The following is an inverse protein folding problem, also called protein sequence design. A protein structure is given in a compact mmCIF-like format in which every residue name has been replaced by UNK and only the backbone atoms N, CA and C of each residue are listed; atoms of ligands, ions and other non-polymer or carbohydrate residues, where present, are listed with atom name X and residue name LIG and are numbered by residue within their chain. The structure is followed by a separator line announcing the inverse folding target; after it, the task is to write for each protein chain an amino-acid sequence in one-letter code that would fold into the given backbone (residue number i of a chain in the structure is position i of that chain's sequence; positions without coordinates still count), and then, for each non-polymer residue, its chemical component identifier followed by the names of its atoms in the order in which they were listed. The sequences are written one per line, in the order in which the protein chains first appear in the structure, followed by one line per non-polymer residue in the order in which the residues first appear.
data_IF_092574061403
#
_entry.id   IF_092574061403
#
_cell.length_a   1.000
_cell.length_b   1.000
_cell.length_c   1.000
_cell.angle_alpha   90.00
_cell.angle_beta   90.00
_cell.angle_gamma   90.00
#
_symmetry.space_group_name_H-M   'P 1'
#
loop_
_entity.id
_entity.type
_entity.pdbx_description
1 polymer ?
#
# COMPACT_ATOMS: atom_id res chain seq x y z
N UNK A 1 19.34 6.01 5.67
CA UNK A 1 18.82 4.78 5.55
C UNK A 1 19.38 4.02 4.88
N UNK A 2 20.17 3.68 3.26
CA UNK A 2 20.39 2.74 2.75
C UNK A 2 22.06 2.35 3.60
N UNK A 3 22.85 3.00 3.33
CA UNK A 3 23.70 2.57 4.52
C UNK A 3 23.68 1.95 5.99
N UNK A 4 22.42 2.42 6.33
CA UNK A 4 21.66 1.84 7.84
C UNK A 4 21.69 0.56 7.62
N UNK A 5 20.60 0.39 6.69
CA UNK A 5 20.16 -1.59 6.05
C UNK A 5 21.70 -2.27 6.11
N UNK A 6 22.18 -2.06 5.46
CA UNK A 6 24.00 -2.61 5.34
C UNK A 6 24.56 -2.88 6.11
N UNK A 7 24.84 -2.05 6.78
CA UNK A 7 25.11 -2.15 8.53
C UNK A 7 24.59 -3.35 9.22
N UNK A 8 23.22 -3.53 8.98
CA UNK A 8 22.22 -4.31 9.66
C UNK A 8 22.19 -5.07 9.32
N UNK A 9 22.57 -5.89 8.12
CA UNK A 9 22.52 -6.73 7.42
C UNK A 9 24.76 -7.54 7.73
N UNK A 10 24.99 -6.55 7.86
CA UNK A 10 26.71 -7.21 7.98
C UNK A 10 26.97 -7.64 9.15
N UNK A 11 26.07 -7.32 10.10
CA UNK A 11 26.50 -7.68 11.83
C UNK A 11 25.34 -8.88 12.31
N UNK A 12 24.81 -9.36 11.02
CA UNK A 12 24.24 -10.56 11.20
C UNK A 12 25.17 -11.62 11.06
N UNK A 13 24.91 -13.12 11.89
CA UNK A 13 25.69 -14.14 11.73
C UNK A 13 25.18 -14.95 10.77
N UNK A 14 24.26 -15.26 10.03
CA UNK A 14 23.94 -15.63 8.97
C UNK A 14 22.92 -14.93 8.10
N UNK A 15 23.47 -14.18 7.21
CA UNK A 15 22.45 -12.78 6.65
C UNK A 15 21.45 -13.89 5.35
N UNK A 16 20.64 -13.63 5.10
CA UNK A 16 19.70 -14.14 4.33
C UNK A 16 20.03 -13.19 2.71
N UNK A 17 20.34 -13.93 1.50
CA UNK A 17 20.33 -13.15 0.36
C UNK A 17 19.64 -12.10 -0.07
N UNK A 18 19.85 -10.77 -0.13
CA UNK A 18 19.64 -9.66 -0.07
C UNK A 18 19.89 -8.80 -1.02
N UNK A 19 19.16 -8.01 -1.91
CA UNK A 19 19.65 -7.00 -3.03
C UNK A 19 18.62 -5.87 -2.36
N UNK A 20 19.65 -4.83 -2.15
CA UNK A 20 19.08 -3.61 -2.23
C UNK A 20 19.07 -2.69 -2.89
N UNK A 21 17.69 -2.26 -3.90
CA UNK A 21 17.74 -1.26 -5.07
C UNK A 21 16.95 -0.27 -4.82
N UNK A 22 17.08 0.77 -5.57
CA UNK A 22 16.54 1.95 -5.69
C UNK A 22 15.62 2.60 -6.87
N UNK A 23 14.66 3.27 -6.96
CA UNK A 23 13.69 3.64 -7.81
C UNK A 23 13.40 2.62 -9.03
N UNK A 24 13.07 1.56 -8.46
CA UNK A 24 12.53 0.30 -9.30
C UNK A 24 11.38 -0.18 -8.69
N UNK A 25 10.63 0.27 -7.48
CA UNK A 25 9.85 -0.23 -6.74
C UNK A 25 8.55 -1.28 -7.41
N UNK A 26 8.09 -0.84 -8.57
CA UNK A 26 7.03 -1.95 -9.05
C UNK A 26 7.87 -2.98 -9.52
N UNK A 27 9.12 -2.60 -9.74
CA UNK A 27 10.16 -4.12 -10.80
C UNK A 27 9.81 -5.10 -9.81
N UNK A 28 9.98 -4.73 -8.33
CA UNK A 28 10.59 -5.58 -7.38
C UNK A 28 9.66 -6.33 -6.84
N UNK A 29 8.14 -4.72 -6.67
CA UNK A 29 6.35 -5.77 -6.21
C UNK A 29 6.49 -6.69 -7.00
N UNK A 30 6.53 -6.57 -8.29
CA UNK A 30 6.00 -7.34 -9.59
C UNK A 30 6.75 -8.73 -9.48
N UNK A 31 8.35 -8.72 -8.96
CA UNK A 31 8.47 -9.81 -8.93
C UNK A 31 8.84 -10.92 -7.99
N UNK A 32 8.13 -10.01 -6.68
CA UNK A 32 8.00 -10.47 -5.66
C UNK A 32 6.84 -11.36 -5.38
N UNK A 33 6.89 -12.78 -4.73
CA UNK A 33 5.77 -13.45 -4.37
C UNK A 33 4.57 -13.50 -3.34
N UNK A 34 5.35 -12.09 -2.31
CA UNK A 34 4.69 -11.52 -1.01
C UNK A 34 5.40 -10.59 -0.81
N UNK A 35 4.38 -9.47 -0.26
CA UNK A 35 5.35 -8.12 0.15
C UNK A 35 5.23 -7.52 1.24
N UNK A 36 6.16 -6.59 2.07
CA UNK A 36 5.78 -6.07 3.29
C UNK A 36 5.69 -4.42 2.76
N UNK A 37 4.73 -3.95 3.13
CA UNK A 37 4.55 -2.04 2.64
C UNK A 37 4.46 -1.44 3.47
N UNK A 38 4.77 -0.31 3.73
CA UNK A 38 4.12 0.82 4.71
C UNK A 38 2.86 1.24 3.92
N UNK A 39 1.96 1.41 4.92
CA UNK A 39 0.56 2.01 4.69
C UNK A 39 1.07 3.95 3.83
N UNK A 40 0.03 3.39 2.63
CA UNK A 40 0.16 4.68 1.84
C UNK A 40 -0.20 4.12 0.41
N UNK A 41 0.31 5.02 -0.62
CA UNK A 41 0.31 4.74 -2.13
C UNK A 41 0.92 3.34 -2.55
N UNK A 42 1.87 2.83 -1.96
CA UNK A 42 2.77 1.66 -2.25
C UNK A 42 1.69 0.25 -1.95
N UNK A 43 0.52 0.01 -0.94
CA UNK A 43 -0.08 -0.65 -0.67
C UNK A 43 -1.16 -0.49 -2.25
N UNK A 44 -1.93 0.81 -2.76
CA UNK A 44 -2.16 0.77 -4.10
C UNK A 44 -1.33 0.46 -5.65
N UNK A 45 -0.07 0.03 -5.18
CA UNK A 45 0.53 -0.40 -6.06
C UNK A 45 0.58 -1.52 -6.33
N UNK A 46 0.87 -2.41 -4.87
CA UNK A 46 1.09 -3.90 -4.55
C UNK A 46 -0.51 -4.14 -5.35
N UNK A 47 -1.70 -3.72 -4.64
CA UNK A 47 -2.89 -4.44 -4.89
C UNK A 47 -2.69 -4.18 -6.65
N UNK A 48 -2.78 -3.39 -7.26
CA UNK A 48 -3.28 -3.01 -8.70
C UNK A 48 -2.09 -4.01 -9.62
N UNK A 49 -0.80 -4.28 -9.33
CA UNK A 49 0.24 -5.61 -9.87
C UNK A 49 0.20 -6.87 -9.44
N UNK A 50 -1.30 -6.98 -8.24
CA UNK A 50 -2.28 -7.84 -8.36
C UNK A 50 -0.93 -9.14 -6.86
N UNK A 51 -0.51 -8.14 -5.83
CA UNK A 51 0.96 -8.60 -5.14
C UNK A 51 0.19 -9.09 -4.11
N UNK A 52 0.18 -9.96 -3.48
CA UNK A 52 -0.01 -10.56 -1.61
C UNK A 52 0.70 -9.57 -0.84
N UNK A 53 -0.43 -8.74 0.08
CA UNK A 53 0.81 -8.13 1.04
C UNK A 53 0.59 -7.89 2.30
N UNK A 54 1.62 -8.04 3.64
CA UNK A 54 1.49 -7.45 4.67
C UNK A 54 1.65 -6.06 5.00
N UNK A 55 0.49 -4.83 5.35
CA UNK A 55 1.31 -3.37 5.82
C UNK A 55 1.31 -3.47 7.44
N UNK A 56 2.62 -2.81 7.44
CA UNK A 56 3.14 -2.49 8.62
C UNK A 56 3.40 -1.24 8.75
N UNK A 57 3.01 0.16 9.61
CA UNK A 57 3.08 1.15 10.20
C UNK A 57 3.25 1.56 11.42
N UNK A 58 4.30 2.14 11.44
CA UNK A 58 4.32 3.23 13.20
C UNK A 58 4.71 4.27 12.76
N UNK A 59 3.62 5.53 13.75
CA UNK A 59 3.92 6.34 13.62
C UNK A 59 4.87 6.86 15.06
N UNK A 60 5.43 8.13 14.81
CA UNK A 60 5.69 8.74 16.14
C UNK A 60 4.71 8.99 17.15
N UNK A 61 5.11 8.48 18.42
CA UNK A 61 3.49 8.55 20.01
C UNK A 61 2.80 9.86 19.76
N UNK A 62 3.66 11.33 18.92
CA UNK A 62 3.01 12.35 19.37
C UNK A 62 2.11 12.37 18.60
N UNK A 63 2.11 12.16 17.20
CA UNK A 63 2.00 12.17 15.71
C UNK A 63 0.41 10.93 16.16
N UNK A 64 0.73 9.72 16.91
CA UNK A 64 -0.31 8.82 16.83
C UNK A 64 -1.51 8.96 17.37
N UNK A 65 -1.23 9.48 18.80
CA UNK A 65 -1.80 10.44 19.53
C UNK A 65 -2.99 11.13 19.04
N UNK A 66 -2.60 11.89 17.97
CA UNK A 66 -3.31 13.68 17.28
C UNK A 66 -3.83 12.41 16.44
N UNK A 67 -3.33 11.30 15.65
CA UNK A 67 -4.44 10.98 14.34
C UNK A 67 -5.46 10.13 14.73
N UNK A 68 -4.90 8.84 15.90
CA UNK A 68 -6.22 8.47 17.04
C UNK A 68 -7.17 9.22 16.91
N UNK A 69 -7.26 10.19 17.42
CA UNK A 69 -8.42 11.16 18.19
C UNK A 69 -9.26 11.68 16.78
N UNK A 70 -8.78 12.21 15.93
CA UNK A 70 -8.86 12.71 14.58
C UNK A 70 -9.45 11.71 13.44
N UNK A 71 -9.15 10.54 13.26
CA UNK A 71 -9.32 9.42 12.11
C UNK A 71 -10.11 8.26 12.76
N UNK A 72 -11.51 8.13 12.32
CA UNK A 72 -12.15 6.78 12.76
C UNK A 72 -11.98 6.38 11.69
N UNK A 73 -11.16 5.83 11.05
CA UNK A 73 -11.37 4.89 9.88
C UNK A 73 -10.80 3.59 10.11
N UNK A 74 -11.60 2.65 10.24
CA UNK A 74 -11.38 1.17 10.42
C UNK A 74 -9.83 0.56 9.68
N UNK A 75 -9.16 1.45 8.59
CA UNK A 75 -8.69 0.48 7.65
C UNK A 75 -7.59 1.32 7.36
N UNK A 76 -6.18 1.56 7.17
CA UNK A 76 -4.83 2.61 6.57
C UNK A 76 -4.63 1.92 5.48
N UNK A 77 -5.00 0.72 4.72
CA UNK A 77 -4.35 0.15 3.62
C UNK A 77 -5.21 0.59 2.57
N UNK A 78 -5.03 0.85 1.22
CA UNK A 78 -6.12 1.57 0.57
C UNK A 78 -6.66 0.28 -0.02
N UNK A 79 -6.16 -1.10 -0.21
CA UNK A 79 -7.15 -2.19 -0.79
C UNK A 79 -7.96 -2.30 0.47
N UNK A 80 -7.93 -2.30 1.31
CA UNK A 80 -8.60 -2.51 2.57
C UNK A 80 -10.09 -1.23 2.54
N UNK A 81 -9.68 0.13 2.95
CA UNK A 81 -10.51 1.04 2.30
C UNK A 81 -11.31 0.79 1.19
N UNK A 82 -10.58 0.79 -0.37
CA UNK A 82 -11.58 0.68 -1.21
C UNK A 82 -12.59 -0.27 -1.24
N UNK A 83 -12.19 -1.80 -0.87
CA UNK A 83 -13.15 -3.23 -0.47
C UNK A 83 -14.07 -2.76 0.50
N UNK A 84 -14.24 -1.80 1.47
CA UNK A 84 -14.45 -1.75 2.53
C UNK A 84 -14.57 -2.85 3.45
N UNK A 85 -13.37 -3.67 3.60
CA UNK A 85 -13.39 -5.15 4.69
C UNK A 85 -12.05 -5.14 4.77
N UNK A 86 -11.83 -5.86 5.41
CA UNK A 86 -10.25 -6.45 5.59
C UNK A 86 -9.76 -7.57 4.72
N UNK A 87 -9.32 -6.74 3.22
CA UNK A 87 -8.62 -7.58 2.50
C UNK A 87 -6.88 -7.89 3.04
N UNK A 88 -6.12 -7.33 2.87
CA UNK A 88 -5.13 -7.94 3.31
C UNK A 88 -4.71 -7.45 5.12
N UNK A 89 -3.55 -8.26 5.68
CA UNK A 89 -3.37 -7.23 7.24
C UNK A 89 -2.56 -6.37 7.09
N UNK A 90 -3.18 -5.75 8.73
CA UNK A 90 -2.48 -4.68 8.92
C UNK A 90 -1.85 -4.58 10.11
N UNK A 91 -0.69 -4.23 10.50
CA UNK A 91 -0.09 -4.06 11.64
C UNK A 91 0.32 -3.04 11.95
N UNK A 92 -0.30 -2.30 12.91
CA UNK A 92 0.10 -0.63 13.22
C UNK A 92 0.62 -0.85 14.73
N UNK A 93 1.78 0.48 14.90
CA UNK A 93 2.30 0.56 16.17
C UNK A 93 2.49 -0.02 16.67
N UNK A 94 2.24 -0.71 17.82
CA UNK A 94 2.26 -2.02 18.75
C UNK A 94 2.30 -3.15 18.01
N UNK A 95 1.26 -3.52 17.12
CA UNK A 95 0.87 -4.59 16.44
C UNK A 95 1.98 -4.91 15.92
N UNK A 96 3.06 -4.38 14.71
CA UNK A 96 3.92 -4.29 13.96
C UNK A 96 4.70 -4.64 14.72
N UNK A 97 5.18 -6.09 14.70
CA UNK A 97 6.29 -6.78 15.36
C UNK A 97 6.86 -7.91 14.47
N UNK A 98 8.44 -8.37 14.90
CA UNK A 98 8.45 -8.84 13.93
C UNK A 98 7.76 -10.65 14.07
N UNK A 99 7.46 -11.14 15.10
CA UNK A 99 6.77 -12.02 15.23
C UNK A 99 4.91 -12.03 14.35
N UNK A 100 4.63 -11.08 14.50
CA UNK A 100 3.42 -11.00 13.53
C UNK A 100 3.21 -10.78 12.01
N UNK A 101 4.22 -9.78 11.48
CA UNK A 101 4.47 -9.91 10.50
C UNK A 101 5.27 -10.89 9.83
N UNK A 102 6.32 -11.87 10.20
CA UNK A 102 6.79 -13.05 9.94
C UNK A 102 5.74 -13.96 9.72
N UNK A 103 4.43 -14.51 10.47
CA UNK A 103 3.33 -14.86 10.88
C UNK A 103 2.33 -14.50 9.62
N UNK A 104 1.98 -13.37 9.44
CA UNK A 104 1.83 -13.37 8.07
C UNK A 104 2.17 -13.18 6.78
N UNK A 105 3.73 -12.96 7.00
CA UNK A 105 4.27 -13.46 5.70
C UNK A 105 3.79 -14.65 4.87
N UNK A 106 3.95 -16.06 5.83
CA UNK A 106 4.46 -16.93 5.94
C UNK A 106 2.86 -17.84 5.58
N UNK A 107 1.59 -17.09 6.21
CA UNK A 107 0.74 -17.47 5.82
C UNK A 107 0.00 -17.31 4.23
N UNK A 108 0.87 -15.91 4.35
CA UNK A 108 0.16 -14.96 2.57
C UNK A 108 0.99 -16.13 1.67
N UNK A 109 2.36 -16.71 2.17
CA UNK A 109 2.94 -17.79 0.88
C UNK A 109 2.54 -18.97 0.49
N UNK A 110 1.94 -19.58 1.73
CA UNK A 110 1.64 -21.07 1.79
C UNK A 110 -0.10 -20.94 1.50
N UNK A 111 -1.25 -19.54 1.63
CA UNK A 111 -2.39 -20.30 1.32
C UNK A 111 -2.97 -19.40 0.02
N UNK A 112 -3.91 -20.14 -0.16
CA UNK A 112 -4.75 -19.72 -1.37
C UNK A 112 -4.53 -17.88 -0.98
N UNK A 113 -4.87 -17.37 -2.55
CA UNK A 113 -4.69 -15.80 -2.45
C UNK A 113 -5.97 -15.31 -3.17
N UNK A 114 -6.94 -15.86 -2.40
CA UNK A 114 -8.44 -15.02 -2.83
C UNK A 114 -8.42 -13.68 -3.02
N UNK A 115 -7.93 -12.81 -1.80
CA UNK A 115 -7.26 -11.33 -2.34
C UNK A 115 -7.36 -10.76 -3.58
N UNK A 116 -6.45 -11.66 -4.30
CA UNK A 116 -5.94 -10.98 -5.35
C UNK A 116 -7.47 -10.90 -6.37
N UNK A 117 -8.26 -11.59 -6.46
CA UNK A 117 -9.42 -11.75 -7.25
C UNK A 117 -10.12 -10.38 -6.48
N UNK A 118 -10.09 -9.70 -5.91
CA UNK A 118 -10.91 -9.12 -5.18
C UNK A 118 -9.87 -8.31 -5.73
N UNK A 119 -8.72 -7.48 -5.89
CA UNK A 119 -7.69 -6.54 -6.14
C UNK A 119 -8.31 -6.26 -7.91
N UNK A 120 -8.54 -7.59 -8.39
CA UNK A 120 -8.94 -7.38 -9.87
C UNK A 120 -10.26 -6.70 -10.11
N UNK A 121 -11.20 -7.01 -9.22
CA UNK A 121 -12.47 -6.26 -8.99
C UNK A 121 -12.19 -4.75 -8.59
N UNK A 122 -11.38 -4.58 -7.56
CA UNK A 122 -11.14 -3.47 -7.37
C UNK A 122 -10.62 -2.20 -8.39
N UNK A 123 -9.31 -2.97 -9.01
CA UNK A 123 -8.93 -2.50 -10.43
C UNK A 123 -9.41 -2.60 -11.49
N UNK A 124 -10.47 -2.77 -11.80
CA UNK A 124 -11.76 -2.67 -12.75
C UNK A 124 -12.75 -1.51 -12.36
N UNK A 125 -12.92 -1.48 -11.29
CA UNK A 125 -13.76 -0.23 -10.71
C UNK A 125 -13.57 1.13 -10.70
N UNK A 126 -11.36 1.20 -10.77
CA UNK A 126 -10.89 2.25 -10.33
C UNK A 126 -10.74 2.68 -12.13
N UNK A 127 -10.48 2.17 -12.88
CA UNK A 127 -10.19 2.07 -14.13
C UNK A 127 -11.32 3.41 -14.81
N UNK A 128 -11.53 4.18 -14.92
CA UNK A 128 -12.53 5.03 -14.66
C UNK A 128 -12.13 6.46 -15.92
N UNK A 129 -10.81 6.27 -16.71
CA UNK A 129 -9.94 7.55 -17.09
C UNK A 129 -10.54 9.01 -16.03
N UNK A 130 -10.01 8.95 -15.14
CA UNK A 130 -9.73 9.87 -13.80
C UNK A 130 -9.48 11.26 -14.77
N UNK A 131 -8.45 11.45 -15.32
CA UNK A 131 -8.01 12.56 -15.64
C UNK A 131 -8.85 13.19 -16.83
N UNK A 132 -9.42 12.15 -18.01
CA UNK A 132 -10.79 13.20 -18.80
C UNK A 132 -11.77 13.55 -18.04
N UNK A 133 -12.05 12.79 -17.20
CA UNK A 133 -13.39 13.23 -16.56
C UNK A 133 -13.05 14.34 -15.38
N UNK A 134 -12.13 14.95 -15.17
CA UNK A 134 -11.78 15.65 -14.04
C UNK A 134 -11.68 16.91 -15.02
N UNK A 135 -10.70 16.76 -16.21
CA UNK A 135 -10.76 17.82 -17.32
C UNK A 135 -12.33 18.30 -17.61
N UNK A 136 -12.98 17.46 -17.92
CA UNK A 136 -14.39 17.65 -18.40
C UNK A 136 -14.95 18.57 -17.46
N UNK A 137 -14.74 18.13 -16.37
CA UNK A 137 -15.84 18.59 -14.70
C UNK A 137 -15.36 19.87 -15.10
N UNK A 138 -13.92 19.94 -15.13
CA UNK A 138 -13.27 21.44 -15.15
C UNK A 138 -13.65 22.68 -15.95
N UNK A 139 -13.81 21.56 -17.07
CA UNK A 139 -14.11 22.53 -18.45
C UNK A 139 -15.61 22.97 -18.65
N UNK A 140 -16.43 21.93 -17.83
CA UNK A 140 -17.87 22.17 -17.62
C UNK A 140 -18.12 23.46 -16.64
N UNK A 141 -17.53 23.44 -15.35
CA UNK A 141 -17.32 24.68 -14.51
C UNK A 141 -16.91 26.00 -15.53
N UNK A 142 -15.56 26.20 -15.92
CA UNK A 142 -15.11 27.48 -16.66
C UNK A 142 -16.54 27.51 -17.61
N UNK A 143 -16.94 26.86 -18.59
CA UNK A 143 -18.09 26.81 -19.82
C UNK A 143 -19.35 27.80 -18.67
N UNK A 144 -19.68 27.28 -17.87
CA UNK A 144 -21.13 28.23 -16.98
C UNK A 144 -20.22 29.01 -16.62
N UNK A 145 -19.78 29.35 -15.69
CA UNK A 145 -18.90 30.57 -15.40
C UNK A 145 -18.69 32.07 -16.22
N UNK A 146 -17.83 31.64 -17.07
CA UNK A 146 -16.91 32.52 -18.29
C UNK A 146 -17.65 32.08 -20.42
N UNK A 147 -18.73 31.46 -20.25
CA UNK A 147 -19.08 31.02 -21.51
C UNK A 147 -17.94 30.74 -22.46
N UNK A 148 -18.33 30.07 -23.40
CA UNK A 148 -17.39 29.18 -24.69
C UNK A 148 -16.26 29.58 -24.44
N UNK A 149 -15.08 28.99 -24.96
CA UNK A 149 -14.07 30.11 -25.56
C UNK A 149 -13.93 30.52 -27.07
N UNK A 150 -14.19 31.40 -26.94
CA UNK A 150 -13.89 32.30 -28.56
C UNK A 150 -13.01 31.81 -29.05
#
# INVERSE_FOLDING_TARGET
ARAELERLFEDMPDPPEIMIVGNVSRKVISAADVTIVKAGTSTLEAMLLGRPMVVAYKLGALTHLIVRRLIKIPYVALPNILGGRKLVPEFLQKDATVANLSRALVDLAENDREEIKEFDSIHRHLRRDASKRAAEAVLRLYRSKYGDWS
#
